data_IF_229864654821
#
_entry.id   IF_229864654821
#
_cell.length_a   1.000
_cell.length_b   1.000
_cell.length_c   1.000
_cell.angle_alpha   90.00
_cell.angle_beta   90.00
_cell.angle_gamma   90.00
#
_symmetry.space_group_name_H-M   'P 1'
#
loop_
_entity.id
_entity.type
_entity.pdbx_description
1 polymer ?
#
# COMPACT_ATOMS: atom_id res chain seq x y z
N UNK A 1 -10.58 18.34 -1.76
CA UNK A 1 -9.56 17.56 -0.88
C UNK A 1 -9.61 16.26 -0.89
N UNK A 2 -8.32 16.28 -0.29
CA UNK A 2 -6.96 14.60 -0.83
C UNK A 2 -7.68 13.68 0.67
N UNK A 3 -7.93 12.70 -0.01
CA UNK A 3 -8.21 11.48 0.83
C UNK A 3 -6.70 11.59 1.97
N UNK A 4 -6.74 11.28 3.28
CA UNK A 4 -5.58 11.16 3.54
C UNK A 4 -4.89 9.28 2.96
N UNK A 5 -3.44 9.65 3.44
CA UNK A 5 -2.47 8.56 2.49
C UNK A 5 -2.81 7.36 2.90
N UNK A 6 -3.27 7.00 4.45
CA UNK A 6 -3.78 5.47 4.92
C UNK A 6 -4.76 5.26 3.89
N UNK A 7 -5.71 5.92 3.45
CA UNK A 7 -6.74 5.79 2.99
C UNK A 7 -6.98 5.26 1.47
N UNK A 8 -6.40 6.23 1.02
CA UNK A 8 -5.56 6.42 -0.40
C UNK A 8 -5.08 4.75 -0.66
N UNK A 9 -4.10 4.90 0.26
CA UNK A 9 -3.22 3.11 -0.07
C UNK A 9 -4.63 2.48 0.15
N UNK A 10 -5.68 2.59 0.94
CA UNK A 10 -6.31 1.36 1.67
C UNK A 10 -7.37 0.60 0.31
N UNK A 11 -7.70 2.11 -0.63
CA UNK A 11 -8.82 2.25 -1.51
C UNK A 11 -8.08 1.43 -2.91
N UNK A 12 -6.76 2.00 -3.38
CA UNK A 12 -6.11 1.04 -4.16
C UNK A 12 -5.72 -0.23 -4.06
N UNK A 13 -5.65 -0.56 -2.67
CA UNK A 13 -5.56 -2.25 -2.34
C UNK A 13 -6.92 -2.56 -2.43
N UNK A 14 -7.56 -2.56 -2.33
CA UNK A 14 -8.92 -3.12 -2.87
C UNK A 14 -9.51 -2.74 -4.14
N UNK A 15 -8.80 -2.34 -5.08
CA UNK A 15 -8.99 -2.21 -6.34
C UNK A 15 -8.25 -3.29 -7.34
N UNK A 16 -9.27 -3.87 -8.19
CA UNK A 16 -8.63 -5.37 -8.78
C UNK A 16 -7.72 -4.92 -9.98
N UNK A 17 -7.80 -3.26 -9.75
CA UNK A 17 -6.77 -3.17 -11.44
C UNK A 17 -5.27 -2.99 -10.90
N UNK A 18 -4.33 -3.80 -11.97
CA UNK A 18 -2.87 -3.73 -11.67
C UNK A 18 -2.43 -2.08 -11.25
N UNK A 19 -2.78 -1.25 -12.36
CA UNK A 19 -2.50 -0.30 -12.15
C UNK A 19 -2.48 0.81 -10.84
N UNK A 20 -3.27 0.08 -9.97
CA UNK A 20 -3.46 0.77 -9.20
C UNK A 20 -2.72 0.47 -7.66
N UNK A 21 -2.36 -1.40 -8.01
CA UNK A 21 -1.48 -1.60 -6.99
C UNK A 21 0.06 -1.12 -7.40
N UNK A 22 0.14 -0.76 -8.76
CA UNK A 22 1.62 -0.08 -9.44
C UNK A 22 2.03 1.00 -8.78
N UNK A 23 0.74 2.06 -8.21
CA UNK A 23 0.75 3.30 -7.70
C UNK A 23 1.10 2.92 -5.98
N UNK A 24 0.47 1.91 -5.48
CA UNK A 24 1.24 2.22 -4.29
C UNK A 24 2.48 1.68 -4.39
N UNK A 25 3.03 0.93 -4.77
CA UNK A 25 4.44 0.51 -5.33
C UNK A 25 5.05 2.00 -5.37
N UNK A 26 4.99 2.50 -6.47
CA UNK A 26 5.66 3.71 -6.18
C UNK A 26 5.65 4.31 -5.11
N UNK A 27 4.37 4.67 -4.49
CA UNK A 27 4.36 5.07 -2.88
C UNK A 27 5.26 4.84 -2.28
N UNK A 28 5.41 3.15 -2.13
CA UNK A 28 6.39 2.58 -0.78
C UNK A 28 7.47 3.01 -1.30
N UNK A 29 8.70 3.27 -2.80
CA UNK A 29 9.66 3.42 -3.07
C UNK A 29 9.78 4.73 -2.22
N UNK A 30 8.93 5.77 -2.75
CA UNK A 30 8.46 7.30 -2.44
C UNK A 30 9.20 7.25 -0.72
N UNK A 31 9.42 5.75 -0.18
CA UNK A 31 9.61 6.48 1.47
C UNK A 31 8.71 7.17 2.49
N UNK A 32 7.40 6.64 2.22
CA UNK A 32 6.37 6.60 2.85
C UNK A 32 6.28 6.07 4.29
N UNK A 33 5.71 6.16 5.54
CA UNK A 33 5.43 5.77 6.51
C UNK A 33 4.77 4.52 6.72
N UNK A 34 5.93 3.06 6.29
CA UNK A 34 4.94 2.17 5.59
C UNK A 34 4.49 1.69 7.10
N UNK A 35 5.08 1.96 8.27
CA UNK A 35 4.58 1.09 9.48
C UNK A 35 3.49 1.88 10.09
N UNK A 36 2.65 2.99 10.02
CA UNK A 36 1.80 3.91 10.22
C UNK A 36 0.80 3.25 9.33
N UNK A 37 0.96 2.91 7.79
CA UNK A 37 0.15 2.93 6.92
C UNK A 37 -0.24 1.42 7.11
N UNK A 38 0.74 0.45 7.78
CA UNK A 38 0.39 -1.16 8.26
C UNK A 38 -0.70 -1.20 9.39
N UNK A 39 -0.03 -0.80 10.40
CA UNK A 39 -1.20 -0.28 11.39
C UNK A 39 -2.36 -0.08 11.06
N UNK A 40 -2.52 1.12 10.22
CA UNK A 40 -3.78 1.51 9.83
C UNK A 40 -4.70 0.04 9.83
N UNK A 41 -4.01 -0.92 8.11
CA UNK A 41 -5.09 -1.59 7.25
C UNK A 41 -4.57 -2.69 8.57
N UNK A 42 -3.79 -3.07 9.56
CA UNK A 42 -4.42 -3.93 10.93
C UNK A 42 -5.71 -3.59 11.29
N UNK A 43 -5.73 -2.31 11.58
CA UNK A 43 -6.88 -2.14 12.70
C UNK A 43 -8.20 -1.95 11.42
N UNK A 44 -8.60 -1.32 9.89
CA UNK A 44 -9.58 -1.57 9.49
C UNK A 44 -9.48 -2.48 8.53
N UNK A 45 -8.39 -3.57 8.22
CA UNK A 45 -9.09 -4.13 7.10
C UNK A 45 -7.48 -5.27 7.48
N UNK A 46 -7.54 -6.00 8.08
CA UNK A 46 -6.52 -7.20 8.45
C UNK A 46 -6.44 -7.90 7.09
N UNK A 47 -7.38 -8.42 6.20
CA UNK A 47 -7.30 -9.02 4.96
C UNK A 47 -6.50 -8.65 3.97
N UNK A 48 -6.01 -7.08 4.01
CA UNK A 48 -5.80 -6.21 2.71
C UNK A 48 -3.89 -6.13 3.61
N UNK A 49 -4.09 -6.31 4.49
CA UNK A 49 -2.10 -6.57 5.21
C UNK A 49 -1.51 -7.79 4.20
N UNK A 50 -1.81 -8.53 4.06
CA UNK A 50 -1.05 -9.50 3.57
C UNK A 50 -0.67 -8.93 1.96
N UNK A 51 -1.74 -8.37 1.16
CA UNK A 51 -1.54 -7.89 -0.23
C UNK A 51 -0.29 -6.53 0.25
N UNK A 52 -0.51 -5.79 0.93
CA UNK A 52 0.50 -4.93 1.61
C UNK A 52 1.61 -4.80 1.79
N UNK A 53 1.44 -6.51 2.63
CA UNK A 53 2.99 -6.87 2.56
C UNK A 53 3.61 -7.69 1.46
N UNK A 54 2.97 -8.29 0.01
CA UNK A 54 3.57 -8.38 -0.79
C UNK A 54 3.85 -7.05 -1.23
N UNK A 55 3.12 -6.81 -1.57
CA UNK A 55 3.39 -5.08 -2.52
C UNK A 55 4.79 -4.34 -2.13
N UNK A 56 4.86 -4.42 -0.91
CA UNK A 56 6.11 -3.82 0.11
C UNK A 56 7.31 -4.54 -0.89
N UNK A 57 7.38 -6.09 -0.47
CA UNK A 57 8.45 -6.89 -0.77
C UNK A 57 8.68 -6.70 -2.24
N UNK A 58 7.49 -6.68 -3.43
CA UNK A 58 7.61 -6.57 -4.76
C UNK A 58 8.38 -4.77 -5.03
N UNK A 59 7.87 -3.94 -4.22
CA UNK A 59 8.82 -2.73 -4.42
C UNK A 59 10.00 -2.41 -4.00
N UNK A 60 10.37 -3.30 -3.27
CA UNK A 60 11.99 -3.40 -2.77
C UNK A 60 13.00 -4.40 -3.67
N UNK A 61 11.85 -5.73 -4.46
CA UNK A 61 12.52 -6.46 -5.00
C UNK A 61 13.17 -5.71 -6.08
N UNK A 62 11.96 -4.64 -6.89
CA UNK A 62 12.65 -4.36 -8.02
C UNK A 62 13.92 -3.40 -8.15
N UNK A 63 14.03 -2.61 -7.11
CA UNK A 63 14.99 -1.82 -6.84
C UNK A 63 16.15 -2.43 -6.94
N UNK A 64 16.80 -3.75 -6.89
CA UNK A 64 18.08 -3.98 -7.11
C UNK A 64 18.53 -4.01 -8.48
#
# INVERSE_FOLDING_TARGET
PVAPLPVLIYLKLKSPRPKDLADVMELIRLGIERDAIRADLVARSPELVEKWDRAVAEAWRGDE
#
